data_IF_074597362447
#
_entry.id   IF_074597362447
#
_cell.length_a   1.000
_cell.length_b   1.000
_cell.length_c   1.000
_cell.angle_alpha   90.00
_cell.angle_beta   90.00
_cell.angle_gamma   90.00
#
_symmetry.space_group_name_H-M   'P 1'
#
loop_
_entity.id
_entity.type
_entity.pdbx_description
1 polymer ?
#
# COMPACT_ATOMS: atom_id res chain seq x y z
N UNK A 1 5.57 6.48 9.84
CA UNK A 1 6.54 5.40 9.70
C UNK A 1 6.16 3.75 9.35
N UNK A 2 6.71 3.13 8.01
CA UNK A 2 5.62 2.31 7.35
C UNK A 2 6.46 1.41 7.77
N UNK A 3 5.81 0.71 8.69
CA UNK A 3 6.88 -0.80 9.22
C UNK A 3 5.88 -2.02 7.46
N UNK A 4 7.42 -2.53 7.32
CA UNK A 4 7.33 -3.55 6.23
C UNK A 4 8.39 -4.55 6.98
N UNK A 5 8.57 -5.58 7.33
CA UNK A 5 8.95 -6.54 8.08
C UNK A 5 8.31 -8.12 8.01
N UNK A 6 9.40 -8.97 7.72
CA UNK A 6 8.64 -10.49 7.56
C UNK A 6 9.90 -11.16 7.77
N UNK A 7 9.76 -12.09 8.69
CA UNK A 7 10.67 -13.34 9.03
C UNK A 7 10.44 -14.24 8.27
N UNK A 8 9.10 -14.56 7.82
CA UNK A 8 8.39 -15.74 7.16
C UNK A 8 8.47 -17.06 7.82
N UNK A 9 8.53 -16.77 9.00
CA UNK A 9 8.17 -18.29 10.21
C UNK A 9 6.92 -18.50 10.74
N UNK A 10 5.90 -17.83 9.65
CA UNK A 10 4.46 -18.35 10.42
C UNK A 10 3.51 -19.15 9.75
N UNK A 11 4.63 -19.33 8.29
CA UNK A 11 3.92 -20.22 7.58
C UNK A 11 2.85 -20.07 6.66
N UNK A 12 2.57 -18.55 6.57
CA UNK A 12 1.40 -18.30 5.73
C UNK A 12 1.75 -16.82 5.39
N UNK A 13 1.92 -16.72 4.08
CA UNK A 13 2.34 -15.70 3.15
C UNK A 13 1.17 -14.14 4.10
N UNK A 14 1.05 -13.67 4.43
CA UNK A 14 -0.09 -12.72 4.71
C UNK A 14 -0.61 -11.74 3.65
N UNK A 15 -1.34 -11.81 3.67
CA UNK A 15 -2.31 -10.94 2.27
C UNK A 15 -2.49 -9.66 2.71
N UNK A 16 -2.00 -9.18 4.15
CA UNK A 16 -2.04 -7.97 4.43
C UNK A 16 -0.32 -7.07 4.32
N UNK A 17 0.38 -8.01 4.26
CA UNK A 17 1.68 -7.73 4.12
C UNK A 17 2.38 -7.98 2.45
N UNK A 18 1.47 -8.41 1.77
CA UNK A 18 1.81 -8.96 0.32
C UNK A 18 0.84 -9.08 -0.36
N UNK A 19 1.15 -8.38 -1.83
CA UNK A 19 0.42 -8.66 -3.03
C UNK A 19 1.25 -9.39 -3.74
N UNK A 20 0.54 -10.91 -4.39
CA UNK A 20 1.46 -11.69 -5.40
C UNK A 20 0.52 -11.77 -6.46
N UNK A 21 1.73 -11.52 -7.34
CA UNK A 21 1.22 -11.82 -9.13
C UNK A 21 2.00 -13.10 -9.31
N UNK A 22 1.41 -14.01 -9.92
CA UNK A 22 2.16 -15.58 -10.29
C UNK A 22 1.45 -15.75 -11.82
N UNK A 23 2.34 -16.24 -12.91
CA UNK A 23 1.80 -16.94 -14.01
C UNK A 23 1.21 -18.43 -13.76
N UNK A 24 0.72 -19.01 -14.45
CA UNK A 24 0.33 -20.18 -14.11
C UNK A 24 1.98 -21.36 -14.10
N UNK A 25 1.98 -22.48 -13.28
CA UNK A 25 3.37 -23.18 -13.33
C UNK A 25 4.36 -22.94 -11.83
N UNK A 26 4.10 -21.49 -11.91
CA UNK A 26 4.97 -21.51 -10.29
C UNK A 26 4.28 -21.60 -9.16
N UNK A 27 4.49 -21.77 -7.76
CA UNK A 27 4.06 -22.12 -6.70
C UNK A 27 4.45 -20.94 -5.92
N UNK A 28 4.32 -20.02 -5.12
CA UNK A 28 5.22 -19.15 -3.95
C UNK A 28 4.12 -19.65 -2.72
N UNK A 29 5.21 -20.05 -1.75
CA UNK A 29 4.67 -20.16 -0.46
C UNK A 29 5.59 -19.86 0.42
N UNK A 30 5.22 -19.69 1.93
CA UNK A 30 6.51 -19.46 3.16
C UNK A 30 6.25 -21.74 3.60
N UNK A 31 7.89 -21.83 3.46
CA UNK A 31 7.77 -23.14 3.57
C UNK A 31 9.20 -23.35 4.89
N UNK A 32 9.33 -23.55 5.91
CA UNK A 32 10.21 -24.16 6.39
C UNK A 32 10.82 -22.67 6.90
N UNK A 33 10.35 -21.29 7.18
CA UNK A 33 10.65 -19.93 7.55
C UNK A 33 11.48 -19.82 6.11
N UNK A 34 11.27 -19.50 5.39
CA UNK A 34 11.61 -18.96 3.61
C UNK A 34 10.45 -18.94 3.28
N UNK A 35 10.24 -17.50 2.78
CA UNK A 35 9.32 -17.17 1.25
C UNK A 35 10.19 -18.25 -0.15
N UNK A 36 9.29 -19.02 -0.65
CA UNK A 36 9.87 -20.03 -1.21
C UNK A 36 8.94 -20.23 -2.69
N UNK A 37 10.05 -19.75 -3.99
CA UNK A 37 9.15 -19.65 -5.19
C UNK A 37 9.33 -21.20 -5.62
N UNK A 38 8.85 -22.03 -6.05
CA UNK A 38 8.86 -23.86 -6.94
C UNK A 38 8.62 -23.36 -8.35
N UNK A 39 9.64 -23.31 -9.24
CA UNK A 39 9.07 -23.24 -10.53
C UNK A 39 8.81 -24.50 -11.11
N UNK A 40 8.01 -24.80 -11.84
CA UNK A 40 7.75 -25.74 -13.07
C UNK A 40 8.57 -26.34 -14.13
N UNK A 41 8.56 -27.11 -14.35
CA UNK A 41 9.51 -27.12 -15.84
C UNK A 41 8.47 -27.22 -17.19
N UNK A 42 9.30 -26.35 -18.21
CA UNK A 42 9.40 -26.32 -19.72
C UNK A 42 8.03 -25.15 -19.52
N UNK A 43 8.11 -23.88 -18.71
CA UNK A 43 7.12 -22.67 -18.65
C UNK A 43 7.97 -21.65 -18.74
N UNK A 44 6.82 -20.31 -18.72
CA UNK A 44 7.59 -19.34 -18.53
C UNK A 44 6.74 -18.61 -17.78
N UNK A 45 7.83 -17.99 -16.63
CA UNK A 45 6.95 -17.38 -15.10
C UNK A 45 7.61 -16.20 -14.92
N UNK A 46 6.34 -15.39 -14.54
CA UNK A 46 6.58 -13.94 -13.97
C UNK A 46 6.21 -13.59 -12.58
N UNK A 47 6.68 -14.06 -11.45
CA UNK A 47 6.22 -14.01 -10.48
C UNK A 47 6.69 -13.49 -8.94
N UNK A 48 6.27 -12.74 -8.79
CA UNK A 48 6.45 -11.19 -7.81
C UNK A 48 5.55 -11.49 -6.79
N UNK A 49 6.69 -10.94 -5.56
CA UNK A 49 5.71 -10.88 -4.20
C UNK A 49 6.09 -9.55 -3.86
N UNK A 50 5.03 -8.32 -3.94
CA UNK A 50 5.11 -7.33 -3.63
C UNK A 50 4.87 -6.94 -2.39
N UNK A 51 4.96 -5.53 -1.53
CA UNK A 51 4.42 -5.30 -0.39
C UNK A 51 2.92 -4.90 -0.66
N UNK A 52 1.94 -4.98 -0.16
CA UNK A 52 0.55 -4.87 -0.09
C UNK A 52 0.07 -3.24 0.08
N UNK A 53 1.41 -2.79 0.79
CA UNK A 53 1.12 -1.35 1.26
C UNK A 53 2.48 -0.56 0.81
N UNK A 54 2.41 0.77 0.38
CA UNK A 54 3.44 1.64 0.22
C UNK A 54 4.11 1.37 1.35
N UNK A 55 5.68 1.68 1.08
CA UNK A 55 6.65 1.64 1.91
C UNK A 55 7.51 3.02 1.60
N UNK A 56 7.29 3.98 2.68
CA UNK A 56 8.16 5.18 2.66
C UNK A 56 9.88 4.97 2.57
N UNK A 57 10.63 4.73 1.45
CA UNK A 57 12.05 4.65 1.47
C UNK A 57 13.00 5.59 2.15
N UNK A 58 12.38 6.88 1.98
CA UNK A 58 13.29 7.93 2.40
C UNK A 58 13.77 8.16 3.73
N UNK A 59 14.89 8.42 3.68
CA UNK A 59 16.09 7.94 4.68
C UNK A 59 16.10 6.84 5.21
N UNK A 60 15.50 5.47 4.73
CA UNK A 60 15.74 4.20 4.98
C UNK A 60 16.22 3.19 4.54
N UNK A 61 16.53 2.48 4.91
CA UNK A 61 16.97 0.75 4.56
C UNK A 61 15.88 -0.12 4.23
N UNK A 62 16.19 -0.97 3.56
CA UNK A 62 15.83 -2.37 3.04
C UNK A 62 16.62 -3.20 2.88
N UNK A 63 16.70 -4.36 3.52
CA UNK A 63 16.93 -5.34 3.93
C UNK A 63 16.59 -6.78 3.57
N UNK A 64 17.03 -7.91 3.15
CA UNK A 64 16.49 -9.40 2.93
C UNK A 64 17.81 -9.95 2.69
N UNK A 65 17.33 -11.54 2.79
CA UNK A 65 17.95 -12.70 3.05
C UNK A 65 17.96 -13.38 1.94
N UNK A 66 19.33 -14.01 1.04
CA UNK A 66 19.08 -14.98 0.39
C UNK A 66 20.04 -16.42 1.09
N UNK A 67 18.62 -17.10 1.86
CA UNK A 67 19.12 -17.85 2.73
C UNK A 67 19.79 -19.12 1.62
N UNK A 68 19.48 -19.58 0.70
CA UNK A 68 20.10 -20.35 -0.45
C UNK A 68 20.79 -19.84 -1.55
N UNK A 69 21.89 -20.42 -1.73
CA UNK A 69 22.60 -19.71 -3.43
C UNK A 69 21.56 -20.14 -4.09
N UNK A 70 21.58 -19.03 -5.18
CA UNK A 70 21.26 -18.94 -6.39
C UNK A 70 21.92 -19.51 -7.31
N UNK A 71 20.78 -20.54 -7.49
CA UNK A 71 21.09 -21.94 -8.77
C UNK A 71 20.49 -22.05 -10.30
N UNK A 72 20.76 -21.23 -11.24
CA UNK A 72 20.06 -21.64 -12.12
C UNK A 72 20.45 -22.87 -12.93
N UNK A 73 19.11 -23.72 -13.15
CA UNK A 73 18.75 -24.93 -13.96
C UNK A 73 19.79 -25.15 -15.33
N UNK A 74 20.22 -26.20 -15.73
CA UNK A 74 21.02 -26.05 -16.83
C UNK A 74 19.99 -25.73 -17.99
N UNK A 75 20.25 -24.47 -18.74
CA UNK A 75 20.24 -24.74 -20.17
C UNK A 75 18.39 -23.79 -19.49
N UNK A 76 18.30 -23.07 -18.42
CA UNK A 76 17.36 -22.13 -18.16
C UNK A 76 18.25 -20.64 -18.80
N UNK A 77 17.07 -19.75 -18.32
CA UNK A 77 16.91 -18.27 -18.14
C UNK A 77 16.38 -17.68 -17.10
N UNK A 78 16.92 -17.52 -15.58
CA UNK A 78 16.14 -17.45 -14.79
C UNK A 78 16.74 -16.54 -14.00
N UNK A 79 15.82 -15.15 -13.63
CA UNK A 79 16.26 -14.17 -12.81
C UNK A 79 15.66 -14.71 -11.56
N UNK A 80 16.40 -13.83 -10.89
CA UNK A 80 16.01 -13.89 -9.77
C UNK A 80 15.84 -11.93 -9.11
N UNK A 81 15.18 -10.97 -8.71
CA UNK A 81 15.26 -9.73 -8.57
C UNK A 81 15.07 -9.63 -7.17
N UNK A 82 15.41 -8.58 -6.37
CA UNK A 82 15.06 -8.08 -4.94
C UNK A 82 15.00 -6.35 -5.59
N UNK A 83 13.70 -5.89 -5.00
CA UNK A 83 13.48 -4.40 -5.36
C UNK A 83 12.72 -3.23 -4.75
N UNK A 84 13.23 -1.94 -5.02
CA UNK A 84 12.40 -0.75 -4.19
C UNK A 84 11.73 -0.86 -5.41
N UNK A 85 10.26 -0.24 -5.94
CA UNK A 85 9.13 -0.04 -6.77
C UNK A 85 8.67 1.55 -6.77
N UNK A 86 8.77 2.76 -7.36
CA UNK A 86 8.05 3.37 -7.53
C UNK A 86 6.87 3.18 -8.17
N UNK A 87 6.55 2.44 -9.64
CA UNK A 87 5.74 1.85 -10.70
C UNK A 87 6.80 1.24 -11.23
N UNK A 88 5.64 0.36 -12.39
CA UNK A 88 6.57 -0.84 -13.65
C UNK A 88 7.83 -0.29 -14.20
N UNK A 89 7.82 1.24 -14.47
CA UNK A 89 8.71 1.81 -15.10
C UNK A 89 9.50 2.77 -14.57
N UNK A 90 9.62 2.50 -12.89
CA UNK A 90 10.29 3.38 -11.92
C UNK A 90 10.90 2.84 -10.89
N UNK A 91 11.87 1.65 -10.80
CA UNK A 91 12.75 0.95 -9.50
C UNK A 91 14.28 0.91 -9.70
N UNK A 92 14.58 0.36 -8.47
CA UNK A 92 16.02 0.19 -8.30
C UNK A 92 16.61 -1.17 -7.87
N UNK A 93 16.90 -2.23 -8.35
CA UNK A 93 17.05 -3.42 -8.31
C UNK A 93 18.70 -4.05 -7.86
N UNK A 94 18.45 -5.37 -7.16
CA UNK A 94 19.30 -6.19 -7.06
C UNK A 94 18.64 -7.10 -7.95
N UNK A 95 19.84 -7.75 -8.93
CA UNK A 95 19.20 -8.85 -10.22
C UNK A 95 20.35 -9.92 -10.24
N UNK A 96 19.80 -11.19 -10.08
CA UNK A 96 20.78 -12.31 -10.38
C UNK A 96 20.41 -13.12 -11.69
N UNK A 97 21.37 -12.86 -12.67
CA UNK A 97 21.16 -13.80 -13.79
C UNK A 97 22.37 -14.42 -14.18
N UNK A 98 22.78 -15.25 -15.01
CA UNK A 98 23.75 -15.88 -15.47
C UNK A 98 24.96 -16.19 -14.65
N UNK A 99 24.56 -16.21 -13.36
CA UNK A 99 25.56 -16.22 -12.44
C UNK A 99 26.24 -15.07 -12.09
N UNK A 100 25.21 -13.72 -12.65
CA UNK A 100 26.10 -12.76 -12.16
C UNK A 100 25.10 -11.81 -11.01
N UNK A 101 25.59 -11.29 -10.27
CA UNK A 101 25.03 -9.96 -9.32
C UNK A 101 24.96 -8.65 -10.20
N UNK A 102 24.09 -8.22 -10.52
CA UNK A 102 23.76 -7.03 -10.94
C UNK A 102 23.10 -5.82 -9.79
N UNK A 103 23.56 -4.39 -9.79
CA UNK A 103 22.74 -3.36 -8.98
C UNK A 103 22.31 -2.62 -10.73
N UNK A 104 20.79 -2.73 -10.49
CA UNK A 104 20.53 -1.64 -11.63
C UNK A 104 19.19 -0.53 -11.40
N UNK A 105 18.88 0.33 -12.60
CA UNK A 105 17.92 1.35 -12.26
C UNK A 105 16.91 1.18 -13.72
N UNK A 106 15.66 1.30 -13.53
CA UNK A 106 14.84 1.50 -14.13
C UNK A 106 14.42 2.67 -14.48
N UNK A 107 13.91 3.63 -15.40
CA UNK A 107 13.80 5.17 -15.18
C UNK A 107 13.11 5.56 -16.02
N UNK A 108 11.68 5.74 -16.20
CA UNK A 108 11.06 5.78 -17.29
C UNK A 108 10.78 4.89 -18.17
N UNK A 109 11.00 3.70 -17.80
CA UNK A 109 10.88 2.25 -18.59
C UNK A 109 12.55 2.08 -19.64
N UNK A 110 13.13 3.16 -19.16
CA UNK A 110 14.75 2.30 -19.25
C UNK A 110 15.57 1.89 -18.41
N UNK A 111 15.91 0.89 -18.72
CA UNK A 111 16.48 -0.03 -17.88
C UNK A 111 17.76 0.00 -17.73
N UNK A 112 18.39 0.23 -17.23
CA UNK A 112 20.07 0.24 -16.98
C UNK A 112 21.03 -0.29 -15.86
N UNK A 113 21.56 -1.18 -16.11
CA UNK A 113 22.89 -1.53 -15.14
C UNK A 113 24.25 -0.92 -14.91
N UNK A 114 24.02 -0.49 -13.38
CA UNK A 114 25.11 0.45 -12.91
C UNK A 114 26.48 -0.20 -12.85
N UNK A 115 26.19 -1.62 -11.82
CA UNK A 115 27.30 -2.39 -11.35
C UNK A 115 26.97 -3.96 -12.01
N UNK A 116 27.89 -4.62 -12.23
CA UNK A 116 27.43 -6.05 -12.84
C UNK A 116 28.44 -7.06 -12.47
N UNK A 117 28.97 -8.29 -11.27
CA UNK A 117 30.13 -9.07 -11.36
C UNK A 117 29.38 -10.50 -10.74
N UNK A 118 30.72 -10.90 -10.62
CA UNK A 118 30.16 -12.60 -10.18
C UNK A 118 29.12 -12.84 -9.23
N UNK A 119 28.67 -13.35 -9.14
CA UNK A 119 27.29 -13.91 -7.87
C UNK A 119 28.66 -14.50 -6.94
N UNK A 120 28.33 -14.88 -5.89
CA UNK A 120 28.93 -15.21 -4.90
C UNK A 120 27.67 -15.19 -3.43
N UNK A 121 28.01 -16.82 -3.27
CA UNK A 121 26.64 -16.85 -2.50
C UNK A 121 26.96 -16.89 -0.87
N UNK A 122 28.01 -16.53 -0.53
CA UNK A 122 29.07 -16.43 0.53
C UNK A 122 28.95 -14.93 1.43
N UNK A 123 29.01 -13.82 -0.12
CA UNK A 123 29.11 -12.68 -0.12
C UNK A 123 27.77 -11.96 -0.15
N UNK A 124 27.38 -12.50 -0.57
CA UNK A 124 25.58 -11.68 -1.31
C UNK A 124 24.83 -12.73 -0.42
N UNK A 125 25.03 -13.10 0.54
CA UNK A 125 23.90 -13.72 1.37
C UNK A 125 22.52 -12.83 1.85
N UNK A 126 23.04 -11.39 2.04
CA UNK A 126 22.40 -10.12 2.94
C UNK A 126 22.31 -9.00 1.07
N UNK A 127 21.15 -8.98 1.21
CA UNK A 127 21.10 -7.81 -0.27
C UNK A 127 20.19 -6.32 1.00
N UNK A 128 20.65 -5.29 0.71
CA UNK A 128 20.18 -4.16 1.22
C UNK A 128 20.27 -2.75 0.55
N UNK A 129 19.11 -2.06 0.09
CA UNK A 129 19.19 -0.82 -0.40
C UNK A 129 18.92 0.33 0.76
N UNK A 130 19.67 1.31 0.33
CA UNK A 130 19.79 2.32 1.25
C UNK A 130 19.74 3.79 1.35
N UNK A 131 18.99 4.45 1.29
CA UNK A 131 18.53 5.64 1.20
C UNK A 131 19.49 6.83 2.09
N UNK A 132 20.41 7.37 1.70
CA UNK A 132 21.58 8.37 2.77
C UNK A 132 20.52 9.52 2.29
N UNK A 133 19.63 10.15 2.07
CA UNK A 133 18.78 11.11 1.47
C UNK A 133 19.61 11.59 0.25
N UNK A 134 20.29 11.49 -0.74
CA UNK A 134 20.79 12.09 -1.94
C UNK A 134 21.06 10.68 -3.27
N UNK A 135 21.11 9.57 -2.22
CA UNK A 135 21.46 8.50 -2.84
C UNK A 135 20.79 6.94 -3.29
N UNK A 136 20.26 6.26 -3.44
CA UNK A 136 19.98 4.77 -3.31
C UNK A 136 21.52 3.81 -3.45
N UNK A 137 21.62 3.28 -2.18
CA UNK A 137 22.74 2.87 -2.14
C UNK A 137 22.84 1.19 -2.46
N UNK A 138 23.49 0.29 -2.92
CA UNK A 138 23.67 -1.24 -2.88
C UNK A 138 24.46 -1.69 -2.09
N UNK A 139 24.12 -2.67 -0.58
CA UNK A 139 24.82 -2.82 0.06
C UNK A 139 25.01 -4.57 0.06
N UNK A 140 25.70 -5.45 0.16
CA UNK A 140 25.74 -6.72 0.82
C UNK A 140 26.34 -6.91 1.89
N UNK A 141 25.79 -8.37 2.25
CA UNK A 141 26.47 -9.11 3.51
C UNK A 141 26.83 -10.47 3.09
N UNK A 142 27.98 -10.56 3.94
CA UNK A 142 28.35 -12.55 3.55
C UNK A 142 27.85 -13.01 5.21
N UNK A 143 27.68 -11.94 6.53
CA UNK A 143 27.91 -12.43 7.73
C UNK A 143 26.15 -13.77 7.75
N UNK A 144 26.54 -14.43 8.74
CA UNK A 144 25.92 -15.36 8.95
C UNK A 144 24.78 -15.38 10.42
N UNK A 145 23.53 -15.10 9.88
CA UNK A 145 22.34 -14.64 10.91
C UNK A 145 22.28 -12.98 10.44
N UNK A 146 22.31 -12.62 11.69
CA UNK A 146 22.02 -10.91 11.90
C UNK A 146 23.37 -10.68 11.30
N UNK A 147 22.93 -9.34 9.98
CA UNK A 147 23.77 -8.76 9.07
C UNK A 147 24.35 -7.48 9.98
N UNK A 148 25.57 -7.14 10.13
CA UNK A 148 26.67 -6.46 10.92
C UNK A 148 27.69 -5.90 10.14
N UNK A 149 27.82 -6.45 8.97
CA UNK A 149 29.21 -6.00 7.88
C UNK A 149 28.40 -5.62 6.89
N UNK A 150 28.29 -4.52 6.32
CA UNK A 150 27.89 -4.31 5.31
C UNK A 150 28.86 -3.67 4.08
N UNK A 151 29.31 -4.01 2.87
CA UNK A 151 29.61 -3.89 1.76
C UNK A 151 29.26 -2.71 0.98
N UNK A 152 29.30 -1.60 0.27
CA UNK A 152 28.61 -0.82 -0.64
C UNK A 152 29.57 -1.83 -2.03
N UNK A 153 28.37 -1.95 -3.04
CA UNK A 153 28.54 -2.49 -4.44
C UNK A 153 28.04 -1.09 -5.46
N UNK A 154 27.46 -0.37 -5.65
CA UNK A 154 27.57 0.85 -6.14
C UNK A 154 26.51 1.78 -5.28
N UNK A 155 26.04 2.58 -6.04
CA UNK A 155 25.11 4.04 -5.83
C UNK A 155 24.54 4.65 -6.87
N UNK A 156 23.41 5.08 -6.70
CA UNK A 156 22.83 5.96 -7.75
C UNK A 156 21.92 7.71 -7.11
N UNK A 157 21.89 8.67 -7.92
CA UNK A 157 21.78 9.65 -7.69
C UNK A 157 19.78 9.92 -7.55
N UNK A 158 19.57 10.29 -6.64
CA UNK A 158 17.89 9.90 -6.06
C UNK A 158 17.16 11.15 -6.79
N UNK A 159 17.44 12.22 -7.70
CA UNK A 159 16.74 13.21 -8.38
C UNK A 159 16.28 12.14 -9.87
N UNK A 160 16.86 11.21 -9.95
CA UNK A 160 16.50 10.58 -11.23
C UNK A 160 15.50 9.18 -11.00
N UNK A 161 14.81 9.28 -9.80
CA UNK A 161 14.96 7.08 -9.48
C UNK A 161 13.09 7.68 -9.45
N UNK A 162 12.36 8.02 -8.21
CA UNK A 162 11.05 7.82 -7.96
C UNK A 162 10.49 8.93 -7.00
N UNK A 163 9.39 8.94 -6.29
CA UNK A 163 9.19 9.18 -5.42
C UNK A 163 9.30 8.31 -4.15
N UNK A 164 9.88 8.68 -3.40
CA UNK A 164 10.61 7.80 -1.76
C UNK A 164 9.63 7.46 -1.30
N UNK A 165 8.52 8.16 -0.75
CA UNK A 165 7.19 8.18 0.43
C UNK A 165 6.32 7.15 -0.36
N UNK A 166 6.14 6.71 -1.69
CA UNK A 166 5.24 5.69 -2.19
C UNK A 166 6.04 4.54 -2.81
N UNK A 167 6.21 3.61 -2.27
CA UNK A 167 7.52 2.42 -3.10
C UNK A 167 7.24 0.97 -2.28
N UNK A 168 7.05 0.51 -3.58
CA UNK A 168 6.87 -1.12 -2.90
C UNK A 168 8.15 -1.97 -3.05
N UNK A 169 8.10 -2.35 -1.95
CA UNK A 169 9.46 -3.26 -2.08
C UNK A 169 8.72 -5.27 -2.19
N UNK A 170 10.01 -5.67 -3.44
CA UNK A 170 9.59 -6.71 -3.41
C UNK A 170 10.47 -7.85 -3.64
N UNK A 171 10.44 -8.91 -3.75
CA UNK A 171 11.03 -9.77 -4.87
C UNK A 171 10.59 -10.77 -5.60
N UNK A 172 11.15 -11.06 -6.45
CA UNK A 172 10.44 -11.42 -8.18
C UNK A 172 11.53 -13.02 -8.70
N UNK A 173 10.71 -13.75 -9.25
CA UNK A 173 11.48 -14.62 -9.69
C UNK A 173 10.90 -14.95 -11.10
N UNK A 174 11.39 -14.57 -12.47
CA UNK A 174 11.06 -14.54 -13.66
C UNK A 174 11.89 -14.91 -14.27
N UNK A 175 11.17 -15.41 -16.04
CA UNK A 175 12.23 -16.28 -16.85
C UNK A 175 11.06 -17.48 -17.52
N UNK A 176 12.58 -18.91 -17.83
CA UNK A 176 12.14 -19.80 -18.58
C UNK A 176 12.93 -20.92 -18.03
N UNK A 177 12.09 -21.96 -17.93
CA UNK A 177 12.51 -23.21 -17.35
C UNK A 177 13.00 -24.34 -18.79
N UNK A 178 13.82 -24.87 -18.85
CA UNK A 178 13.49 -25.96 -19.55
C UNK A 178 14.28 -27.04 -19.35
N UNK A 179 13.27 -28.86 -18.92
CA UNK A 179 13.75 -29.83 -18.64
C UNK A 179 13.91 -29.94 -17.20
N UNK A 180 14.16 -28.86 -16.22
CA UNK A 180 14.40 -29.08 -15.21
C UNK A 180 13.69 -27.53 -14.31
N UNK A 181 13.28 -27.58 -13.35
CA UNK A 181 12.39 -26.70 -12.45
C UNK A 181 13.58 -25.83 -11.34
N UNK A 182 13.33 -24.94 -10.83
CA UNK A 182 13.64 -24.71 -10.05
C UNK A 182 13.29 -23.92 -8.86
N UNK A 183 14.02 -24.06 -7.28
CA UNK A 183 13.82 -23.56 -6.04
C UNK A 183 14.47 -22.07 -5.19
N UNK A 184 14.22 -21.00 -5.49
CA UNK A 184 14.77 -20.16 -4.95
C UNK A 184 13.85 -19.63 -3.99
N UNK A 185 14.91 -19.32 -2.43
CA UNK A 185 14.31 -18.45 -1.03
C UNK A 185 14.78 -17.00 -0.83
N UNK A 186 13.77 -16.60 -0.09
CA UNK A 186 14.47 -15.13 0.39
C UNK A 186 13.82 -15.46 2.14
N UNK A 187 14.49 -14.72 3.13
CA UNK A 187 13.69 -14.76 4.53
C UNK A 187 14.43 -13.44 4.83
N UNK A 188 13.71 -13.08 5.98
CA UNK A 188 14.34 -12.19 7.21
C UNK A 188 13.92 -10.72 6.54
N UNK A 189 13.11 -10.92 6.13
CA UNK A 189 12.77 -9.02 5.32
C UNK A 189 12.73 -8.45 6.49
N UNK A 190 13.45 -7.23 6.72
CA UNK A 190 14.11 -5.96 7.64
C UNK A 190 14.29 -6.28 9.13
N UNK A 191 14.69 -7.53 9.41
CA UNK A 191 14.31 -8.23 10.60
C UNK A 191 14.82 -7.69 11.42
N UNK A 192 16.27 -6.79 10.79
CA UNK A 192 17.50 -6.34 11.66
C UNK A 192 17.12 -4.69 12.28
N UNK A 193 16.17 -4.28 11.69
CA UNK A 193 15.17 -2.91 12.41
C UNK A 193 14.19 -2.93 13.01
N UNK A 194 14.40 -2.61 14.49
CA UNK A 194 13.40 -2.54 15.21
C UNK A 194 11.91 -2.84 14.92
N UNK A 195 10.86 -2.90 16.26
CA UNK A 195 9.87 -3.13 15.94
C UNK A 195 9.40 -1.70 15.77
N UNK A 196 9.02 -1.51 14.46
CA UNK A 196 8.40 0.16 14.53
C UNK A 196 7.12 0.30 14.30
N UNK A 197 5.80 1.02 14.70
CA UNK A 197 4.70 1.28 14.45
C UNK A 197 4.04 2.00 13.09
N UNK A 198 2.66 1.93 12.64
CA UNK A 198 2.97 2.40 11.44
C UNK A 198 2.51 3.82 12.17
N UNK A 199 2.94 4.90 11.05
CA UNK A 199 2.45 6.41 11.74
C UNK A 199 1.07 6.28 11.81
N UNK A 200 0.61 7.32 13.51
CA UNK A 200 -0.42 7.51 13.45
C UNK A 200 -1.36 7.85 12.59
N UNK A 201 -2.53 7.99 12.47
CA UNK A 201 -3.48 8.04 11.69
C UNK A 201 -3.56 9.52 10.63
N UNK A 202 -3.58 10.10 11.74
CA UNK A 202 -3.46 12.05 11.72
C UNK A 202 -2.17 12.61 11.19
N UNK A 203 -1.61 11.90 11.01
CA UNK A 203 0.10 12.26 11.01
C UNK A 203 0.73 12.57 9.48
N UNK A 204 -0.69 11.98 8.26
CA UNK A 204 -0.29 12.36 6.98
C UNK A 204 -1.76 13.23 6.55
N UNK A 205 -2.04 13.82 6.05
CA UNK A 205 -2.75 15.25 5.12
C UNK A 205 -2.66 15.25 4.13
N UNK A 206 -3.42 15.46 3.14
CA UNK A 206 -3.97 16.18 2.36
C UNK A 206 -4.92 17.42 2.30
N UNK A 207 -4.34 18.44 1.54
CA UNK A 207 -5.12 19.55 1.57
C UNK A 207 -5.87 19.61 -0.01
N UNK A 208 -5.14 19.15 -0.99
CA UNK A 208 -5.92 18.57 -2.35
C UNK A 208 -5.45 20.19 -3.27
N UNK A 209 -4.91 20.78 -3.15
CA UNK A 209 -4.09 21.78 -3.59
C UNK A 209 -2.66 21.59 -4.30
N UNK A 210 -2.46 20.52 -4.48
CA UNK A 210 -1.39 20.29 -5.97
C UNK A 210 -2.26 19.50 -6.90
N UNK A 211 -3.20 19.59 -7.40
CA UNK A 211 -3.67 19.34 -8.21
C UNK A 211 -3.31 18.07 -8.55
N UNK A 212 -3.01 16.90 -7.88
CA UNK A 212 -2.69 15.72 -8.64
C UNK A 212 -2.61 14.47 -7.31
N UNK A 213 -4.44 14.40 -7.88
CA UNK A 213 -5.14 13.41 -6.74
C UNK A 213 -3.66 11.90 -6.95
N UNK A 214 -2.95 11.92 -7.30
CA UNK A 214 -2.35 10.37 -7.51
C UNK A 214 -0.87 10.58 -5.86
N UNK A 215 -0.83 11.52 -5.87
CA UNK A 215 0.44 11.42 -4.15
C UNK A 215 -0.41 11.44 -3.05
N UNK A 216 0.64 10.17 -3.13
CA UNK A 216 -0.37 9.21 -1.79
C UNK A 216 -1.55 8.26 -1.88
N UNK A 217 -2.24 8.30 -2.70
CA UNK A 217 -3.50 8.01 -2.69
C UNK A 217 -3.50 6.49 -4.30
N UNK A 218 -3.92 5.52 -4.32
CA UNK A 218 -4.02 4.59 -5.37
C UNK A 218 -5.83 4.62 -5.87
N UNK A 219 -5.86 4.58 -6.99
CA UNK A 219 -7.13 4.67 -7.93
C UNK A 219 -7.55 3.18 -7.98
N UNK A 220 -8.97 2.40 -7.41
CA UNK A 220 -9.50 1.52 -8.25
C UNK A 220 -10.36 2.26 -9.51
N UNK A 221 -9.89 2.47 -10.93
CA UNK A 221 -10.90 2.58 -11.77
C UNK A 221 -12.65 1.62 -11.72
N UNK A 222 -13.54 3.21 -11.61
CA UNK A 222 -14.81 2.37 -12.01
C UNK A 222 -15.07 2.29 -12.91
N UNK A 223 -16.00 1.35 -13.63
CA UNK A 223 -16.21 0.50 -15.00
C UNK A 223 -16.21 1.83 -16.41
N UNK A 224 -16.14 2.95 -16.30
CA UNK A 224 -15.95 3.86 -17.46
C UNK A 224 -17.05 5.21 -17.23
N UNK A 225 -17.57 5.69 -15.74
CA UNK A 225 -18.52 6.88 -16.24
C UNK A 225 -18.58 7.73 -14.93
N UNK A 226 -17.63 7.65 -14.06
CA UNK A 226 -17.27 8.45 -13.05
C UNK A 226 -15.67 9.36 -13.20
N UNK A 227 -15.50 10.29 -13.14
CA UNK A 227 -14.35 10.94 -13.27
C UNK A 227 -14.19 11.75 -11.89
N UNK A 228 -12.77 11.29 -11.64
CA UNK A 228 -11.91 12.13 -10.20
C UNK A 228 -10.64 13.25 -10.74
N UNK A 229 -11.21 13.99 -9.77
CA UNK A 229 -10.42 15.49 -10.61
C UNK A 229 -10.19 16.04 -9.22
N UNK A 230 -8.54 16.40 -9.06
CA UNK A 230 -8.06 17.78 -8.07
C UNK A 230 -8.51 19.08 -8.18
N UNK A 231 -9.01 19.79 -7.96
CA UNK A 231 -8.71 21.17 -8.78
C UNK A 231 -9.67 22.21 -7.70
N UNK A 232 -9.40 23.22 -7.85
CA UNK A 232 -9.52 24.43 -6.45
C UNK A 232 -9.39 23.76 -4.86
N UNK A 233 -8.50 23.10 -4.52
CA UNK A 233 -8.49 22.71 -2.95
C UNK A 233 -9.46 21.87 -2.43
N UNK A 234 -9.94 20.92 -4.15
CA UNK A 234 -11.02 19.59 -3.85
C UNK A 234 -10.74 18.76 -4.09
N UNK A 235 -10.92 17.63 -3.68
CA UNK A 235 -11.07 16.21 -4.53
C UNK A 235 -12.45 15.95 -5.13
N UNK A 236 -12.80 16.09 -6.22
CA UNK A 236 -14.02 15.67 -6.73
C UNK A 236 -14.21 14.46 -7.66
N UNK A 237 -15.36 13.90 -6.96
CA UNK A 237 -15.86 12.53 -8.21
C UNK A 237 -16.91 12.67 -8.16
N UNK A 238 -17.01 13.27 -10.04
CA UNK A 238 -18.35 13.24 -10.77
C UNK A 238 -18.61 11.93 -11.59
N UNK A 239 -20.04 12.13 -11.79
CA UNK A 239 -20.51 10.77 -12.49
C UNK A 239 -21.47 11.01 -13.50
N UNK A 240 -21.27 10.53 -14.51
CA UNK A 240 -22.74 11.00 -15.44
C UNK A 240 -23.83 10.09 -15.79
N UNK A 241 -24.69 10.03 -16.46
CA UNK A 241 -26.08 10.10 -16.02
C UNK A 241 -25.72 7.74 -16.42
N UNK A 242 -26.55 7.27 -16.08
CA UNK A 242 -26.36 5.66 -16.43
C UNK A 242 -25.50 4.93 -15.70
N UNK A 243 -24.79 5.82 -14.57
CA UNK A 243 -23.66 5.20 -13.88
C UNK A 243 -24.59 4.55 -12.53
N UNK A 244 -23.82 3.35 -12.09
CA UNK A 244 -24.17 2.17 -11.51
C UNK A 244 -22.94 1.20 -10.91
N UNK A 245 -22.04 2.19 -10.01
CA UNK A 245 -20.71 1.83 -9.55
C UNK A 245 -20.32 2.30 -8.31
N UNK A 246 -19.09 1.95 -7.91
CA UNK A 246 -18.25 2.50 -6.74
C UNK A 246 -16.63 3.32 -7.56
N UNK A 247 -16.47 4.44 -6.95
CA UNK A 247 -15.43 5.04 -7.56
C UNK A 247 -14.69 5.26 -6.51
N UNK A 248 -13.16 4.62 -6.14
CA UNK A 248 -12.84 4.70 -4.45
C UNK A 248 -10.89 5.65 -5.23
N UNK A 249 -11.22 5.97 -4.22
CA UNK A 249 -9.11 6.53 -3.72
C UNK A 249 -8.99 5.91 -2.48
N UNK A 250 -8.03 5.47 -2.32
CA UNK A 250 -7.26 5.03 -0.86
C UNK A 250 -6.19 4.61 -0.93
N UNK A 251 -5.42 5.66 0.46
CA UNK A 251 -3.91 6.00 0.85
C UNK A 251 -3.10 4.61 0.34
N UNK A 252 -2.13 4.70 -0.31
CA UNK A 252 -0.98 3.70 -0.83
C UNK A 252 -0.78 3.06 -0.01
N UNK A 253 -0.53 3.13 1.37
CA UNK A 253 -0.14 2.83 2.50
C UNK A 253 -0.90 3.07 4.17
N UNK A 254 -0.20 1.89 4.79
CA UNK A 254 -1.57 1.88 5.93
C UNK A 254 -1.08 2.80 7.36
N UNK A 255 -2.17 2.85 7.71
CA UNK A 255 -1.57 3.89 9.14
C UNK A 255 -2.53 3.23 10.74
N UNK A 256 -1.37 3.39 11.80
CA UNK A 256 -2.16 3.31 13.17
C UNK A 256 -3.20 4.40 13.38
N UNK A 257 -4.53 3.58 13.25
CA UNK A 257 -5.51 4.49 13.88
C UNK A 257 -5.53 4.65 15.51
N UNK A 258 -4.52 3.76 16.30
CA UNK A 258 -4.44 3.41 17.83
C UNK A 258 -3.90 4.96 18.55
N UNK A 259 -5.03 5.83 19.10
CA UNK A 259 -4.93 7.02 19.98
C UNK A 259 -4.58 8.06 18.83
N UNK A 260 -5.21 7.92 17.74
CA UNK A 260 -5.32 8.76 16.29
C UNK A 260 -6.77 8.84 16.11
N UNK A 261 -6.55 9.21 14.51
CA UNK A 261 -8.03 10.18 14.39
C UNK A 261 -7.69 9.69 12.75
N UNK A 262 -8.95 9.73 11.88
CA UNK A 262 -8.90 10.33 10.23
C UNK A 262 -10.01 11.69 10.40
N UNK A 263 -9.57 12.55 9.79
CA UNK A 263 -10.76 13.90 9.72
C UNK A 263 -10.65 14.10 8.10
N UNK A 264 -12.16 14.84 7.92
CA UNK A 264 -12.02 15.23 6.25
C UNK A 264 -13.45 15.73 6.61
N UNK A 265 -13.34 17.03 5.19
CA UNK A 265 -14.55 17.93 5.15
C UNK A 265 -15.04 17.27 4.02
N UNK A 266 -16.70 17.39 4.34
CA UNK A 266 -17.27 17.45 3.06
C UNK A 266 -17.56 18.20 2.40
N UNK A 267 -17.13 18.71 1.56
CA UNK A 267 -17.62 20.15 0.90
C UNK A 267 -18.42 20.11 -0.13
N UNK A 268 -18.85 18.91 -0.64
CA UNK A 268 -20.13 18.56 -1.51
C UNK A 268 -20.34 17.31 -1.38
N UNK A 269 -21.86 17.28 -0.55
CA UNK A 269 -22.28 16.00 0.33
C UNK A 269 -23.63 15.15 -0.34
N UNK A 270 -23.89 14.18 -0.71
CA UNK A 270 -25.10 13.86 -1.36
C UNK A 270 -26.50 14.77 -1.31
N UNK A 271 -27.29 14.94 -2.27
CA UNK A 271 -28.44 15.10 -1.58
C UNK A 271 -29.62 14.44 -0.94
N UNK A 272 -30.36 14.95 -0.23
CA UNK A 272 -31.30 14.08 0.40
C UNK A 272 -32.34 13.60 -1.03
N UNK A 273 -32.27 12.26 -1.52
CA UNK A 273 -33.51 11.23 -2.50
C UNK A 273 -32.17 11.22 -3.73
N UNK A 274 -30.97 11.71 -3.27
CA UNK A 274 -29.97 11.45 -5.14
C UNK A 274 -29.74 10.31 -4.79
N UNK A 275 -29.52 9.56 -5.54
CA UNK A 275 -28.89 8.00 -5.66
C UNK A 275 -27.10 8.11 -5.56
N UNK A 276 -26.62 9.33 -5.39
CA UNK A 276 -25.45 8.93 -5.36
C UNK A 276 -24.94 9.13 -3.66
N UNK A 277 -24.08 8.40 -3.08
CA UNK A 277 -23.69 8.36 -1.98
C UNK A 277 -22.28 8.45 -1.74
N UNK A 278 -21.56 8.71 -0.49
CA UNK A 278 -20.13 9.19 0.07
C UNK A 278 -19.89 8.54 0.84
N UNK A 279 -18.43 8.03 1.10
CA UNK A 279 -18.30 7.23 2.40
C UNK A 279 -16.62 8.05 2.79
N UNK A 280 -16.39 8.01 4.17
CA UNK A 280 -14.94 7.99 4.08
C UNK A 280 -14.70 6.89 4.93
N UNK A 281 -13.81 6.19 4.94
CA UNK A 281 -13.93 5.14 5.21
C UNK A 281 -12.64 4.22 5.87
N UNK A 282 -12.05 3.62 6.59
CA UNK A 282 -10.86 3.22 7.20
C UNK A 282 -10.77 1.24 7.17
N UNK A 283 -10.08 1.23 6.56
CA UNK A 283 -9.89 -0.36 5.75
C UNK A 283 -8.46 -1.21 6.39
N UNK A 284 -8.81 -2.34 7.03
CA UNK A 284 -7.74 -3.11 7.24
C UNK A 284 -7.19 -3.44 5.74
N UNK A 285 -6.08 -4.20 5.22
CA UNK A 285 -5.26 -4.31 4.34
C UNK A 285 -6.24 -5.43 3.36
N UNK A 286 -6.51 -6.73 4.70
CA UNK A 286 -7.41 -7.43 4.11
C UNK A 286 -8.83 -7.28 3.75
N UNK A 287 -9.35 -5.96 3.22
CA UNK A 287 -10.54 -5.55 2.84
C UNK A 287 -11.67 -6.15 3.12
N UNK A 288 -11.71 -6.92 4.73
CA UNK A 288 -12.67 -7.30 5.36
C UNK A 288 -12.77 -7.06 6.78
N UNK A 289 -11.95 -6.09 7.31
CA UNK A 289 -12.15 -5.40 8.81
C UNK A 289 -12.26 -3.77 8.42
N UNK A 290 -13.12 -3.36 8.84
CA UNK A 290 -12.98 -1.56 8.47
C UNK A 290 -14.31 -0.59 9.28
N UNK A 291 -14.13 0.43 9.48
CA UNK A 291 -14.86 1.55 9.60
C UNK A 291 -15.68 2.54 8.98
N UNK A 292 -16.83 2.56 8.73
CA UNK A 292 -17.34 3.05 7.39
C UNK A 292 -17.74 4.49 8.14
N UNK A 293 -17.92 5.76 7.74
CA UNK A 293 -18.53 7.20 7.59
C UNK A 293 -19.40 7.16 6.28
N UNK A 294 -20.77 6.65 6.04
CA UNK A 294 -21.53 6.82 5.21
C UNK A 294 -22.33 7.36 4.68
N UNK A 295 -22.57 8.19 3.93
CA UNK A 295 -23.69 8.90 3.74
C UNK A 295 -24.84 8.59 2.52
N UNK A 296 -25.70 8.14 1.94
CA UNK A 296 -26.32 7.84 1.76
C UNK A 296 -27.89 8.53 1.60
N UNK A 297 -28.39 8.88 -0.08
CA UNK A 297 -28.98 9.52 0.09
C UNK A 297 -30.47 10.39 1.30
N UNK A 298 -29.03 11.39 2.04
CA UNK A 298 -29.25 12.05 3.15
C UNK A 298 -29.16 11.36 4.55
N UNK A 299 -29.29 10.19 4.56
CA UNK A 299 -28.70 9.15 6.06
C UNK A 299 -27.22 9.07 5.88
N UNK A 300 -26.91 9.48 7.27
CA UNK A 300 -25.40 8.77 7.83
C UNK A 300 -26.10 7.10 8.34
N UNK A 301 -24.94 6.25 7.67
CA UNK A 301 -24.74 5.05 8.52
C UNK A 301 -23.28 4.88 8.58
N UNK A 302 -23.18 4.91 9.99
CA UNK A 302 -21.85 4.35 10.89
C UNK A 302 -21.82 3.25 11.03
N UNK A 303 -20.53 2.54 10.72
CA UNK A 303 -20.79 1.05 10.73
C UNK A 303 -19.65 0.73 10.86
N UNK A 304 -19.34 -0.59 11.27
CA UNK A 304 -17.90 -1.60 11.87
C UNK A 304 -18.38 -2.43 10.55
N UNK A 305 -17.06 -2.82 10.21
CA UNK A 305 -16.99 -4.46 9.19
C UNK A 305 -16.61 -5.47 9.67
N UNK A 306 -16.54 -6.49 9.89
CA UNK A 306 -15.92 -7.67 10.97
C UNK A 306 -16.11 -8.96 10.33
N UNK A 307 -14.69 -9.31 9.74
CA UNK A 307 -14.80 -10.35 8.81
C UNK A 307 -15.75 -10.26 7.73
N UNK A 308 -15.90 -9.35 6.96
CA UNK A 308 -16.64 -8.91 5.96
C UNK A 308 -18.19 -8.70 6.47
N UNK A 309 -18.53 -8.84 7.40
CA UNK A 309 -19.83 -8.59 8.05
C UNK A 309 -19.88 -6.84 8.41
N UNK A 310 -21.25 -6.13 7.56
CA UNK A 310 -20.91 -4.46 8.18
C UNK A 310 -22.35 -4.78 9.24
N UNK A 311 -22.18 -4.11 9.95
CA UNK A 311 -23.03 -3.82 11.02
C UNK A 311 -23.15 -2.20 10.86
N UNK A 312 -24.50 -1.56 11.05
CA UNK A 312 -24.72 -0.49 11.05
C UNK A 312 -24.59 0.16 12.79
N UNK A 313 -23.85 0.75 13.46
CA UNK A 313 -23.86 0.91 14.74
C UNK A 313 -24.46 2.04 15.19
N UNK A 314 -25.04 3.06 14.40
CA UNK A 314 -26.06 3.84 14.09
C UNK A 314 -26.41 4.34 13.14
N UNK A 315 -27.79 5.30 12.68
CA UNK A 315 -27.93 5.42 11.61
C UNK A 315 -28.60 6.66 11.81
N UNK A 316 -28.69 7.76 11.32
CA UNK A 316 -29.05 9.22 11.34
C UNK A 316 -28.97 9.84 10.10
N UNK A 317 -29.97 11.31 10.23
CA UNK A 317 -29.91 11.87 8.75
C UNK A 317 -28.85 13.17 9.16
N UNK A 318 -28.82 13.22 7.87
CA UNK A 318 -27.12 14.06 7.90
C UNK A 318 -27.96 15.40 7.82
N UNK A 319 -26.93 16.23 8.34
CA UNK A 319 -27.35 17.73 8.15
C UNK A 319 -26.15 18.06 8.50
N UNK A 320 -25.83 19.03 7.32
CA UNK A 320 -24.49 19.65 7.26
C UNK A 320 -24.31 20.50 8.10
N UNK A 321 -25.35 20.98 8.97
CA UNK A 321 -24.97 22.55 10.26
C UNK A 321 -23.67 21.95 11.37
N UNK A 322 -24.42 20.27 11.59
CA UNK A 322 -23.53 19.32 12.57
C UNK A 322 -22.57 18.34 11.96
N UNK A 323 -22.39 18.62 10.57
CA UNK A 323 -21.71 16.93 9.90
C UNK A 323 -21.03 17.78 8.74
N UNK A 324 -20.33 19.02 8.47
CA UNK A 324 -19.78 18.95 7.56
C UNK A 324 -18.09 18.91 7.31
N UNK A 325 -17.86 18.63 9.00
CA UNK A 325 -16.38 17.61 9.06
C UNK A 325 -17.20 16.61 9.55
N UNK A 326 -16.29 15.36 9.41
CA UNK A 326 -16.40 13.89 9.89
C UNK A 326 -15.60 13.44 10.61
N UNK A 327 -14.94 12.86 11.73
CA UNK A 327 -14.08 12.17 12.19
C UNK A 327 -14.07 10.74 12.58
N UNK A 328 -13.44 9.63 12.40
CA UNK A 328 -13.16 8.82 12.69
C UNK A 328 -11.98 8.63 14.07
N UNK A 329 -12.50 7.98 15.19
CA UNK A 329 -11.35 8.65 16.54
C UNK A 329 -10.71 7.33 17.06
N UNK A 330 -9.72 6.76 17.37
CA UNK A 330 -9.45 6.13 18.33
C UNK A 330 -9.10 6.33 19.50
N UNK A 331 -9.56 5.74 20.73
CA UNK A 331 -8.82 6.24 21.77
C UNK A 331 -9.17 5.37 22.87
N UNK A 332 -8.22 4.26 23.49
CA UNK A 332 -8.13 3.20 24.49
C UNK A 332 -8.62 2.39 24.35
N UNK A 333 -9.17 1.51 22.94
CA UNK A 333 -9.60 0.63 22.24
C UNK A 333 -11.32 0.86 21.94
N UNK A 334 -11.51 2.24 22.04
CA UNK A 334 -13.37 2.61 21.52
C UNK A 334 -12.95 3.89 20.68
N UNK A 335 -13.51 3.28 19.31
CA UNK A 335 -13.73 3.83 18.43
C UNK A 335 -15.29 5.07 18.80
N UNK A 336 -14.68 6.23 18.02
CA UNK A 336 -15.99 7.14 18.15
C UNK A 336 -16.21 7.96 16.55
N UNK A 337 -16.72 8.05 16.06
CA UNK A 337 -17.60 8.51 15.13
C UNK A 337 -18.30 9.79 15.35
N UNK A 338 -17.42 10.94 14.60
CA UNK A 338 -17.78 12.30 15.63
C UNK A 338 -18.11 12.85 13.92
N UNK A 339 -18.91 14.37 14.32
CA UNK A 339 -19.60 15.45 13.29
C UNK A 339 -18.91 16.64 13.88
N UNK A 340 -18.93 17.44 12.90
CA UNK A 340 -18.63 19.07 13.38
C UNK A 340 -19.35 19.61 12.40
N UNK A 341 -19.46 21.17 12.55
CA UNK A 341 -20.15 22.50 12.03
C UNK A 341 -18.97 23.02 11.17
N UNK A 342 -17.57 22.85 11.78
CA UNK A 342 -16.53 23.69 11.74
C UNK A 342 -15.05 23.40 11.88
N UNK A 343 -14.91 22.17 12.04
CA UNK A 343 -14.12 21.16 12.29
C UNK A 343 -13.26 21.44 13.32
N UNK A 344 -13.61 21.91 14.16
CA UNK A 344 -13.20 22.05 15.75
C UNK A 344 -14.02 21.78 16.97
N UNK A 345 -15.08 22.33 16.53
CA UNK A 345 -15.98 21.62 17.56
C UNK A 345 -16.83 20.25 17.75
N UNK A 346 -16.28 19.38 18.18
CA UNK A 346 -16.88 17.73 17.68
C UNK A 346 -17.92 17.43 18.52
N UNK A 347 -18.96 16.77 17.75
CA UNK A 347 -19.89 16.17 18.63
C UNK A 347 -19.85 14.95 18.25
N UNK A 348 -20.16 13.61 19.45
CA UNK A 348 -20.08 12.43 19.39
C UNK A 348 -21.61 11.77 18.57
N UNK A 349 -21.31 11.00 17.55
CA UNK A 349 -22.71 10.83 17.16
C UNK A 349 -23.18 9.03 17.38
N UNK A 350 -21.73 8.26 17.36
CA UNK A 350 -21.68 6.81 18.27
C UNK A 350 -20.58 6.37 18.22
N UNK A 351 -20.46 5.19 18.92
CA UNK A 351 -19.09 4.96 19.44
C UNK A 351 -19.29 3.14 19.30
N UNK A 352 -18.00 2.48 19.01
CA UNK A 352 -18.02 1.00 19.20
C UNK A 352 -16.72 0.42 19.90
N UNK A 353 -16.35 -0.73 19.85
CA UNK A 353 -15.55 -1.16 19.65
C UNK A 353 -15.33 -2.72 19.55
N UNK A 354 -14.13 -2.18 17.93
CA UNK A 354 -13.51 -3.07 17.04
C UNK A 354 -13.09 -4.30 17.79
N UNK A 355 -13.52 -5.66 16.80
CA UNK A 355 -12.53 -6.71 17.79
C UNK A 355 -11.64 -7.23 16.86
N UNK A 356 -11.30 -6.25 15.88
CA UNK A 356 -9.93 -6.57 15.14
C UNK A 356 -9.30 -5.02 15.52
N UNK A 357 -7.59 -5.49 15.18
CA UNK A 357 -6.60 -4.47 15.25
C UNK A 357 -6.57 -3.76 14.78
N UNK A 358 -6.72 -2.07 14.98
CA UNK A 358 -6.63 -1.02 14.01
C UNK A 358 -4.92 -0.17 14.45
N UNK A 359 -4.47 -0.96 13.87
CA UNK A 359 -2.78 -0.59 13.93
C UNK A 359 -2.15 -0.46 12.59
N UNK A 360 -2.55 -1.14 11.03
CA UNK A 360 -2.62 -1.10 9.77
C UNK A 360 -4.37 -0.75 9.19
N UNK A 361 -4.50 0.38 9.13
CA UNK A 361 -5.73 1.02 7.87
C UNK A 361 -5.59 1.59 7.09
N UNK A 362 -5.96 1.58 5.73
CA UNK A 362 -5.90 2.36 4.61
C UNK A 362 -6.70 3.17 4.92
N UNK A 363 -6.79 4.89 4.61
CA UNK A 363 -7.74 5.93 4.43
C UNK A 363 -8.76 5.40 2.66
N UNK A 364 -9.82 5.44 3.31
CA UNK A 364 -10.49 4.89 1.79
C UNK A 364 -12.08 6.35 1.44
N UNK A 365 -11.36 7.07 0.41
CA UNK A 365 -12.94 7.98 -0.15
C UNK A 365 -13.28 7.62 -0.36
N UNK A 366 -14.85 6.85 -0.72
CA UNK A 366 -15.65 6.52 -1.82
C UNK A 366 -16.78 7.39 -2.28
N UNK A 367 -17.05 7.73 -3.64
CA UNK A 367 -18.31 8.21 -4.28
C UNK A 367 -18.83 6.73 -4.82
N UNK A 368 -20.09 6.36 -4.88
CA UNK A 368 -20.85 5.22 -5.22
C UNK A 368 -22.21 5.37 -5.17
N UNK A 369 -22.96 4.86 -6.42
CA UNK A 369 -24.46 5.43 -6.91
C UNK A 369 -25.19 4.07 -5.85
N UNK A 370 -26.29 4.11 -5.71
CA UNK A 370 -26.90 3.03 -4.55
C UNK A 370 -28.13 2.58 -5.83
N UNK A 371 -28.01 3.41 -6.89
CA UNK A 371 -29.05 2.79 -8.05
C UNK A 371 -28.25 3.11 -9.42
N UNK A 372 -29.44 2.93 -10.54
CA UNK A 372 -28.15 3.52 -12.03
C UNK A 372 -28.86 5.11 -11.84
N UNK A 373 -28.02 6.29 -11.74
CA UNK A 373 -28.23 7.49 -12.03
C UNK A 373 -28.80 8.17 -12.92
N UNK A 374 -29.86 8.63 -12.64
CA UNK A 374 -31.22 9.12 -13.76
C UNK A 374 -30.43 10.77 -14.49
N UNK A 375 -29.43 11.36 -13.46
CA UNK A 375 -28.75 12.92 -13.87
C UNK A 375 -27.18 12.83 -13.49
N UNK A 376 -26.45 13.44 -13.84
CA UNK A 376 -25.11 13.95 -13.62
C UNK A 376 -25.41 14.23 -12.15
N UNK A 377 -24.23 13.35 -11.12
CA UNK A 377 -24.26 14.18 -9.91
C UNK A 377 -22.84 13.65 -9.32
N UNK A 378 -22.28 13.79 -8.22
CA UNK A 378 -21.04 13.94 -7.74
C UNK A 378 -21.03 14.27 -6.36
N UNK A 379 -19.73 14.34 -5.76
CA UNK A 379 -19.52 14.47 -4.36
C UNK A 379 -17.99 15.21 -4.49
N UNK A 380 -17.77 15.67 -3.47
CA UNK A 380 -16.33 16.53 -3.03
C UNK A 380 -15.86 16.32 -1.37
N UNK A 381 -14.37 16.39 -1.28
CA UNK A 381 -13.78 16.40 0.07
C UNK A 381 -12.50 17.70 0.00
N UNK A 382 -12.47 17.31 1.18
CA UNK A 382 -11.43 18.95 1.36
C UNK A 382 -10.40 18.87 2.42
N UNK A 383 -9.69 18.80 3.11
CA UNK A 383 -8.97 18.50 4.23
C UNK A 383 -8.74 17.40 4.87
N UNK A 384 -8.15 16.47 4.10
CA UNK A 384 -7.80 15.78 4.30
C UNK A 384 -6.94 15.44 5.97
N UNK A 385 -6.87 15.38 7.48
CA UNK A 385 -6.54 15.54 8.62
C UNK A 385 -5.95 16.96 8.67
N UNK A 386 -6.35 18.02 8.05
CA UNK A 386 -6.18 19.32 8.50
C UNK A 386 -7.37 20.02 8.81
N UNK A 387 -8.12 19.71 9.74
CA UNK A 387 -8.93 20.63 10.67
C UNK A 387 -8.47 21.98 10.98
N UNK A 388 -9.47 23.10 10.93
CA UNK A 388 -9.26 24.38 11.40
C UNK A 388 -8.39 24.12 12.72
N UNK A 389 -7.85 25.31 12.82
CA UNK A 389 -7.28 25.76 14.29
C UNK A 389 -8.17 26.00 15.31
N UNK A 390 -7.99 25.44 16.31
CA UNK A 390 -8.96 26.16 17.61
C UNK A 390 -8.93 27.76 17.98
#
# INVERSE_FOLDING_TARGET
MWVLRDDFEDGQLDATLWEIEHSTGSNIAETNGDLVFELGTNDSFLTHVLSALAYDFTNRTVTIEIPTAVVEPPNSDVDVSFAILGDEGNYVEFYVDDGMLVCAVEINSQWQAIMSEPYNPTEHRWLRFEDNGSQVVWLVSGDVGSPTNWTVRSQYDLDQVFDRRWTHVGVAVYGTTTNQGGTYRFDNLNVDVGTESHCPMDSWSDDFDDGDVSDGWLHADGSGGCTIQENNGEVHIDCATGVDDYYQIYSQAGFDLTGSNVTIQNTRAPESGSEMGMMLSVWAPNLQDGLLFDMDAGTNYLSVVDAGNKNDVAQMSYQAADQRWVRIREDSGTVSFEGSSDGVAWTLLTSTVPTFAVTTMKIELTAYTSTTLTAPAGVSWDDLNLPPAP
#
